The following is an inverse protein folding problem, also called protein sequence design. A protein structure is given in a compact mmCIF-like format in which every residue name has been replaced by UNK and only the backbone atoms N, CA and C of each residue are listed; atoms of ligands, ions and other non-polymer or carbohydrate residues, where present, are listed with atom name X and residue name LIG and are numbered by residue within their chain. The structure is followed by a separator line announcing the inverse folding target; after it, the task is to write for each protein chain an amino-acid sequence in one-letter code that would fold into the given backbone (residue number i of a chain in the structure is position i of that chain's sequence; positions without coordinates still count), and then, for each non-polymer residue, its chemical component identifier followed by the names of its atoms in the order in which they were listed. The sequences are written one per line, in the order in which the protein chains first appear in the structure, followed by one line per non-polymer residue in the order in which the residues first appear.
data_IF_617368609038
#
_entry.id   IF_617368609038
#
_cell.length_a   1.000
_cell.length_b   1.000
_cell.length_c   1.000
_cell.angle_alpha   90.00
_cell.angle_beta   90.00
_cell.angle_gamma   90.00
#
_symmetry.space_group_name_H-M   'P 1'
#
loop_
_entity.id
_entity.type
_entity.pdbx_description
1 polymer ?
#
# COMPACT_ATOMS: atom_id res chain seq x y z
N UNK A 1 19.40 -9.86 3.62
CA UNK A 1 17.78 -9.64 4.16
C UNK A 1 16.58 -10.57 3.85
N UNK A 2 17.12 -11.87 3.49
CA UNK A 2 15.30 -13.05 3.15
C UNK A 2 15.52 -13.41 3.97
N UNK A 3 15.61 -14.25 4.92
CA UNK A 3 15.67 -14.99 5.76
C UNK A 3 14.13 -14.97 6.65
N UNK A 4 13.92 -13.16 7.27
CA UNK A 4 12.15 -13.10 7.63
C UNK A 4 11.44 -12.88 6.78
N UNK A 5 11.46 -13.16 5.37
CA UNK A 5 10.84 -12.88 4.61
C UNK A 5 10.08 -14.15 4.50
N UNK A 6 10.98 -14.91 4.33
CA UNK A 6 10.62 -16.79 4.23
C UNK A 6 10.18 -17.27 5.37
N UNK A 7 10.80 -16.95 6.87
CA UNK A 7 9.60 -17.24 8.24
C UNK A 7 8.29 -17.23 8.13
N UNK A 8 7.90 -15.48 7.54
CA UNK A 8 6.86 -15.28 7.94
C UNK A 8 6.09 -15.76 7.16
N UNK A 9 6.76 -16.07 5.62
CA UNK A 9 5.62 -16.86 4.36
C UNK A 9 5.02 -18.02 4.79
N UNK A 10 6.08 -18.66 5.45
CA UNK A 10 6.12 -19.99 6.21
C UNK A 10 4.67 -20.31 6.86
N UNK A 11 4.58 -19.25 7.70
CA UNK A 11 3.59 -18.84 8.99
C UNK A 11 2.06 -18.79 8.41
N UNK A 12 2.52 -17.68 6.96
CA UNK A 12 1.49 -16.82 7.14
C UNK A 12 0.70 -17.71 5.62
N UNK A 13 1.24 -18.44 5.22
CA UNK A 13 0.56 -19.02 3.76
C UNK A 13 -0.11 -20.22 4.40
N UNK A 14 -0.09 -20.75 5.46
CA UNK A 14 -0.90 -22.05 6.26
C UNK A 14 -2.02 -20.95 6.78
N UNK A 15 -3.25 -21.67 6.70
CA UNK A 15 -4.28 -20.78 7.21
C UNK A 15 -4.80 -21.63 8.59
N UNK A 16 -4.02 -22.29 9.43
CA UNK A 16 -4.44 -22.97 10.84
C UNK A 16 -3.06 -21.94 11.34
N UNK A 17 -1.74 -22.32 10.67
CA UNK A 17 -0.87 -21.11 11.72
C UNK A 17 -0.85 -19.36 11.81
N UNK A 18 -1.58 -19.05 10.16
CA UNK A 18 -2.20 -17.94 9.99
C UNK A 18 -2.97 -16.93 11.40
N UNK A 19 -4.11 -18.17 11.59
CA UNK A 19 -5.49 -17.75 12.57
C UNK A 19 -4.88 -17.73 13.88
N UNK A 20 -3.76 -18.91 14.67
CA UNK A 20 -3.24 -19.05 15.88
C UNK A 20 -2.01 -18.06 15.70
N UNK A 21 -1.83 -17.21 14.61
CA UNK A 21 -0.64 -16.35 14.47
C UNK A 21 -1.33 -14.58 14.74
N UNK A 22 -2.58 -14.91 14.06
CA UNK A 22 -3.31 -13.25 13.96
C UNK A 22 -4.11 -13.36 15.78
N UNK A 23 -4.50 -14.57 15.96
CA UNK A 23 -4.84 -14.76 17.54
C UNK A 23 -3.95 -13.96 18.61
N UNK A 24 -2.33 -14.57 18.99
CA UNK A 24 -1.45 -14.09 19.38
C UNK A 24 -1.25 -12.74 19.40
N UNK A 25 -1.23 -12.31 18.02
CA UNK A 25 -1.15 -10.74 17.56
C UNK A 25 -2.17 -9.87 18.46
N UNK A 26 -3.30 -10.06 18.10
CA UNK A 26 -4.49 -9.12 18.75
C UNK A 26 -4.04 -9.13 20.21
N UNK A 27 -3.62 -9.77 20.97
CA UNK A 27 -3.36 -9.96 22.58
C UNK A 27 -2.17 -8.37 22.78
N UNK A 28 -1.46 -8.33 21.66
CA UNK A 28 -0.35 -7.04 21.73
C UNK A 28 -0.78 -5.88 21.03
N UNK A 29 -1.72 -6.21 20.26
CA UNK A 29 -2.25 -4.96 18.70
C UNK A 29 -2.44 -3.76 20.08
N UNK A 30 -3.04 -3.42 20.85
CA UNK A 30 -3.01 -2.41 21.86
C UNK A 30 -1.83 -1.54 22.29
N UNK A 31 -0.84 -2.42 22.90
CA UNK A 31 0.53 -1.79 23.24
C UNK A 31 1.55 -1.35 22.06
N UNK A 32 1.09 -1.47 21.21
CA UNK A 32 2.31 -0.93 20.22
C UNK A 32 1.68 0.10 19.04
N UNK A 33 0.58 0.16 19.42
CA UNK A 33 -0.16 1.01 17.97
C UNK A 33 -0.74 0.38 17.33
N UNK A 34 -0.30 -0.77 16.94
CA UNK A 34 -0.35 -1.55 15.77
C UNK A 34 -1.95 -1.97 15.62
N UNK A 35 -2.97 -1.22 15.03
CA UNK A 35 -4.25 -1.75 14.81
C UNK A 35 -4.78 -2.52 14.27
N UNK A 36 -3.83 -3.36 13.66
CA UNK A 36 -4.52 -4.03 12.50
C UNK A 36 -5.31 -4.15 11.47
N UNK A 37 -5.14 -2.59 11.35
CA UNK A 37 -6.29 -1.89 10.45
C UNK A 37 -4.89 -1.09 9.31
N UNK A 38 -4.83 -1.78 7.75
CA UNK A 38 -4.36 -0.60 6.54
C UNK A 38 -4.39 0.72 7.54
N UNK A 39 -3.65 1.18 7.78
CA UNK A 39 -3.59 3.10 7.81
C UNK A 39 -3.95 3.57 6.57
N UNK A 40 -3.60 3.11 5.33
CA UNK A 40 -3.36 3.97 3.91
C UNK A 40 -3.75 2.77 2.57
N UNK A 41 -4.88 1.59 3.15
CA UNK A 41 -5.18 0.84 1.76
C UNK A 41 -6.30 0.64 1.94
N UNK A 42 -7.43 1.35 0.91
CA UNK A 42 -8.83 0.79 0.73
C UNK A 42 -8.76 0.62 -0.62
N UNK A 43 -9.89 -0.47 -1.18
CA UNK A 43 -10.14 -0.89 -2.43
C UNK A 43 -11.35 -0.60 -2.80
N UNK A 44 -11.50 0.35 -3.50
CA UNK A 44 -12.49 0.60 -4.56
C UNK A 44 -13.28 0.19 -5.56
N UNK A 45 -11.65 -0.36 -6.08
CA UNK A 45 -12.16 -1.38 -7.15
C UNK A 45 -13.64 -2.14 -7.69
N UNK A 46 -14.04 -2.60 -8.68
CA UNK A 46 -14.99 -3.73 -8.71
C UNK A 46 -14.02 -5.20 -8.26
N UNK A 47 -15.08 -6.16 -7.74
CA UNK A 47 -14.46 -7.22 -7.59
C UNK A 47 -14.00 -8.58 -8.25
N UNK A 48 -13.73 -7.56 -10.10
CA UNK A 48 -13.62 -8.39 -10.74
C UNK A 48 -11.96 -7.81 -10.99
N UNK A 49 -11.58 -6.41 -10.52
CA UNK A 49 -10.75 -5.90 -10.42
C UNK A 49 -9.58 -6.39 -9.70
N UNK A 50 -8.52 -6.98 -10.55
CA UNK A 50 -7.38 -7.69 -9.78
C UNK A 50 -5.97 -6.81 -10.05
N UNK A 51 -6.42 -6.04 -11.01
CA UNK A 51 -4.95 -4.86 -11.28
C UNK A 51 -4.90 -4.00 -9.74
N UNK A 52 -3.69 -3.57 -9.17
CA UNK A 52 -3.12 -2.78 -8.42
C UNK A 52 -2.18 -1.89 -8.78
N UNK A 53 -2.13 -0.56 -8.21
CA UNK A 53 -1.06 0.36 -8.60
C UNK A 53 -0.23 0.51 -7.39
N UNK A 54 1.10 0.35 -7.04
CA UNK A 54 2.20 0.65 -6.35
C UNK A 54 3.13 1.57 -6.87
N UNK A 55 3.43 2.33 -5.45
CA UNK A 55 4.33 3.65 -5.89
C UNK A 55 5.76 3.05 -5.36
N UNK A 56 7.18 2.97 -6.19
CA UNK A 56 8.08 2.91 -5.88
C UNK A 56 8.47 3.89 -4.64
N UNK A 57 8.70 3.60 -3.32
CA UNK A 57 9.24 5.35 -2.75
C UNK A 57 10.41 5.26 -2.49
N UNK A 58 11.50 4.23 -2.97
CA UNK A 58 13.34 4.41 -2.89
C UNK A 58 12.91 5.28 -4.53
N UNK A 59 12.68 4.99 -5.65
CA UNK A 59 12.97 5.91 -6.49
C UNK A 59 12.11 7.12 -6.87
N UNK A 60 10.93 7.45 -5.99
CA UNK A 60 10.27 9.02 -5.64
C UNK A 60 11.59 9.80 -5.59
N UNK A 61 10.96 11.10 -6.14
CA UNK A 61 11.84 12.46 -6.25
C UNK A 61 11.20 13.48 -5.25
N UNK A 62 10.21 13.63 -4.77
CA UNK A 62 9.20 14.39 -4.95
C UNK A 62 8.48 15.62 -5.75
N UNK A 63 8.41 14.91 -6.95
CA UNK A 63 7.63 15.88 -8.04
C UNK A 63 6.14 15.93 -7.53
N UNK A 64 5.76 15.46 -6.74
CA UNK A 64 3.97 15.31 -6.28
C UNK A 64 3.31 15.30 -6.91
N UNK A 65 2.96 15.61 -8.55
CA UNK A 65 2.37 15.16 -9.37
C UNK A 65 1.31 13.99 -9.52
N UNK A 66 1.14 12.89 -8.89
CA UNK A 66 0.89 11.89 -9.12
C UNK A 66 -0.38 12.34 -7.55
N UNK A 67 0.13 13.08 -6.27
CA UNK A 67 -0.97 13.25 -5.56
C UNK A 67 -2.04 14.78 -5.62
N UNK A 68 -1.46 15.33 -6.85
CA UNK A 68 -2.17 16.30 -7.70
C UNK A 68 -3.35 16.03 -8.47
N UNK A 69 -3.06 14.99 -9.33
CA UNK A 69 -3.67 14.57 -10.33
C UNK A 69 -4.72 13.39 -9.80
N UNK A 70 -4.32 12.53 -9.13
CA UNK A 70 -5.04 11.76 -8.53
C UNK A 70 -5.07 11.63 -6.84
N UNK A 71 -5.63 12.63 -6.17
CA UNK A 71 -5.88 12.90 -4.97
C UNK A 71 -6.28 11.44 -3.73
N UNK A 72 -7.34 11.19 -4.30
CA UNK A 72 -8.02 9.95 -3.50
C UNK A 72 -7.33 8.89 -4.02
N UNK A 73 -6.64 9.29 -4.64
CA UNK A 73 -5.22 7.77 -4.82
C UNK A 73 -4.43 7.32 -4.74
N UNK A 74 -3.63 8.71 -4.56
CA UNK A 74 -1.92 9.39 -3.96
C UNK A 74 -2.25 9.88 -2.96
N UNK A 75 -1.60 10.01 -2.14
CA UNK A 75 -0.84 10.94 -0.63
C UNK A 75 0.50 11.19 -0.49
N UNK A 76 0.70 12.13 -0.17
CA UNK A 76 2.18 12.70 0.34
C UNK A 76 2.01 11.73 1.94
N UNK A 77 3.02 10.88 2.27
CA UNK A 77 3.22 10.84 3.69
C UNK A 77 4.01 11.86 4.26
N UNK A 78 3.54 12.74 5.47
CA UNK A 78 4.23 13.88 6.03
C UNK A 78 5.94 13.19 6.65
N UNK A 79 5.89 12.30 7.09
CA UNK A 79 7.30 11.64 8.13
C UNK A 79 8.17 11.56 6.99
N UNK A 80 8.12 10.74 5.91
CA UNK A 80 9.50 10.72 5.19
C UNK A 80 9.32 11.66 3.72
N UNK A 81 7.78 12.52 3.87
CA UNK A 81 7.83 13.29 2.74
C UNK A 81 7.40 11.89 1.57
N UNK A 82 7.03 11.11 1.64
CA UNK A 82 6.73 10.09 0.33
C UNK A 82 5.65 9.47 0.01
N UNK A 83 5.98 9.22 -1.66
CA UNK A 83 4.17 9.18 -1.86
C UNK A 83 3.72 7.75 -2.00
N UNK A 84 2.58 7.46 -1.80
CA UNK A 84 1.77 6.51 -1.11
C UNK A 84 0.66 6.31 -1.95
N UNK A 85 0.20 5.66 -2.58
CA UNK A 85 -1.28 4.74 -2.59
C UNK A 85 -1.97 4.76 -1.43
N UNK A 86 -3.45 5.19 -1.29
CA UNK A 86 -4.32 5.66 -0.04
C UNK A 86 -5.30 4.69 -0.19
N UNK A 87 -5.86 4.59 -1.48
CA UNK A 87 -6.74 4.13 -2.10
C UNK A 87 -6.66 3.45 -3.78
N UNK A 88 -6.86 1.98 -3.58
CA UNK A 88 -6.57 1.48 -4.92
C UNK A 88 -8.05 1.73 -5.75
N UNK A 89 -8.18 2.34 -6.94
CA UNK A 89 -9.26 3.15 -7.52
C UNK A 89 -10.14 3.85 -7.31
N UNK A 90 -9.75 4.63 -6.23
CA UNK A 90 -10.60 5.55 -5.69
C UNK A 90 -10.50 6.55 -6.56
N UNK A 91 -9.60 6.94 -7.49
CA UNK A 91 -9.79 8.06 -8.53
C UNK A 91 -10.42 7.64 -9.68
N UNK A 92 -11.01 7.74 -11.17
CA UNK A 92 -11.36 7.68 -11.94
C UNK A 92 -10.12 7.21 -13.28
N UNK A 93 -10.18 5.64 -13.50
CA UNK A 93 -8.92 5.68 -14.73
C UNK A 93 -8.00 6.39 -15.19
N UNK A 94 -8.67 7.11 -15.96
CA UNK A 94 -7.76 7.94 -16.28
C UNK A 94 -7.08 8.70 -15.88
N UNK A 95 -7.81 9.34 -14.80
CA UNK A 95 -6.78 10.12 -13.97
C UNK A 95 -5.70 9.53 -13.46
N UNK A 96 -5.83 7.99 -13.11
CA UNK A 96 -5.07 7.21 -12.44
C UNK A 96 -3.93 6.74 -13.36
N UNK A 97 -3.94 6.70 -15.10
CA UNK A 97 -3.01 6.29 -15.53
C UNK A 97 -2.48 7.97 -16.09
N UNK A 98 -2.80 8.99 -16.24
CA UNK A 98 -2.47 10.21 -16.45
C UNK A 98 -1.64 10.45 -15.52
N UNK A 99 -1.64 10.24 -14.15
CA UNK A 99 -1.12 10.14 -12.69
C UNK A 99 0.28 9.65 -13.04
N UNK A 100 0.50 8.29 -13.88
CA UNK A 100 1.52 7.12 -13.55
C UNK A 100 2.07 7.77 -14.88
N UNK A 101 1.97 8.29 -16.24
CA UNK A 101 2.56 8.76 -17.52
C UNK A 101 3.30 10.19 -17.11
N UNK A 102 2.72 10.75 -16.08
CA UNK A 102 3.09 12.43 -15.54
C UNK A 102 4.67 12.07 -14.43
N UNK A 103 4.63 10.74 -14.29
CA UNK A 103 5.89 10.61 -13.17
C UNK A 103 7.13 10.50 -14.06
N UNK A 104 8.16 11.90 -13.65
CA UNK A 104 9.39 11.57 -14.49
C UNK A 104 10.31 10.70 -14.26
N UNK A 105 9.78 9.85 -13.28
CA UNK A 105 11.09 8.74 -12.73
C UNK A 105 10.62 6.96 -13.05
N UNK A 106 9.37 7.41 -13.53
CA UNK A 106 8.27 6.24 -13.87
C UNK A 106 8.48 5.35 -12.31
N UNK A 107 8.40 5.36 -11.73
CA UNK A 107 7.95 5.14 -10.01
C UNK A 107 6.55 4.56 -9.55
N UNK A 108 6.10 5.13 -10.54
CA UNK A 108 4.24 4.05 -10.46
C UNK A 108 4.40 2.87 -11.24
N UNK A 109 3.28 1.47 -10.94
CA UNK A 109 3.32 0.41 -11.62
C UNK A 109 1.84 0.30 -10.74
#
# INVERSE_FOLDING_TARGET
MAIVLNEAFAVLSDPLSCFSYDKEQAKVADFKGYTGKPIYSVWYGSESENRAVFVDEVKWVGCLKCALMAEKTFAIQSVYSRARVIAQWGDPENKIHEAIEACPVNCIS
#
